data_IF_044609180938
#
_entry.id   IF_044609180938
#
_cell.length_a   1.000
_cell.length_b   1.000
_cell.length_c   1.000
_cell.angle_alpha   90.00
_cell.angle_beta   90.00
_cell.angle_gamma   90.00
#
_symmetry.space_group_name_H-M   'P 1'
#
loop_
_entity.id
_entity.type
_entity.pdbx_description
1 polymer ?
#
# COMPACT_ATOMS: atom_id res chain seq x y z
N UNK A 1 44.85 -26.68 -15.82
CA UNK A 1 43.56 -26.13 -15.09
C UNK A 1 43.52 -24.78 -14.37
N UNK A 2 43.59 -23.80 -15.20
CA UNK A 2 43.62 -22.43 -14.32
C UNK A 2 42.34 -21.87 -14.02
N UNK A 3 42.21 -21.96 -12.23
CA UNK A 3 40.46 -21.38 -12.30
C UNK A 3 40.41 -19.95 -11.88
N UNK A 4 40.48 -19.24 -12.89
CA UNK A 4 39.89 -18.03 -12.94
C UNK A 4 38.99 -17.48 -11.86
N UNK A 5 39.58 -16.90 -10.62
CA UNK A 5 38.54 -16.69 -10.01
C UNK A 5 37.91 -14.90 -9.93
N UNK A 6 36.56 -15.22 -10.79
CA UNK A 6 35.98 -13.86 -10.56
C UNK A 6 35.78 -13.14 -9.35
N UNK A 7 36.36 -11.94 -9.04
CA UNK A 7 36.02 -11.25 -7.91
C UNK A 7 34.31 -10.69 -7.47
N UNK A 8 34.01 -10.47 -6.33
CA UNK A 8 32.28 -10.28 -5.80
C UNK A 8 32.04 -9.29 -6.62
N UNK A 9 31.08 -8.52 -7.39
CA UNK A 9 30.91 -7.03 -7.66
C UNK A 9 30.92 -6.31 -6.30
N UNK A 10 30.90 -5.02 -6.23
CA UNK A 10 31.16 -4.43 -4.69
C UNK A 10 29.04 -4.17 -4.30
N UNK A 11 28.92 -4.17 -3.59
CA UNK A 11 27.68 -3.81 -2.73
C UNK A 11 27.59 -2.28 -2.62
N UNK A 12 26.52 -2.34 -3.72
CA UNK A 12 26.49 -0.84 -3.63
C UNK A 12 25.92 -0.13 -2.16
N UNK A 13 25.89 1.01 -1.76
CA UNK A 13 25.54 1.36 -0.90
C UNK A 13 23.75 1.26 -1.06
N UNK A 14 23.08 0.44 0.20
CA UNK A 14 21.70 1.13 0.32
C UNK A 14 21.32 2.71 -0.14
N UNK A 15 20.84 2.09 -1.42
CA UNK A 15 20.51 4.10 -1.81
C UNK A 15 19.55 4.49 -0.76
N UNK A 16 19.17 5.97 -0.32
CA UNK A 16 18.34 6.25 0.54
C UNK A 16 16.87 6.54 -0.07
N UNK A 17 15.95 6.23 0.57
CA UNK A 17 14.76 6.12 0.03
C UNK A 17 14.61 7.08 -0.70
N UNK A 18 14.47 7.54 -2.05
CA UNK A 18 14.18 9.01 -2.61
C UNK A 18 13.16 9.69 -2.20
N UNK A 19 12.91 11.11 -1.31
CA UNK A 19 11.83 11.83 -1.33
C UNK A 19 11.61 11.95 -2.52
N UNK A 20 10.22 11.50 -2.67
CA UNK A 20 9.66 11.75 -4.21
C UNK A 20 9.01 13.12 -3.81
N UNK A 21 9.74 14.19 -4.22
CA UNK A 21 8.64 15.34 -5.00
C UNK A 21 8.13 15.07 -5.52
N UNK A 22 6.37 15.12 -5.05
CA UNK A 22 5.41 15.08 -5.47
C UNK A 22 5.25 15.75 -7.09
N UNK A 23 5.07 15.27 -8.41
CA UNK A 23 4.83 15.84 -9.26
C UNK A 23 3.03 16.31 -9.34
N UNK A 24 2.66 16.95 -9.49
CA UNK A 24 1.38 17.12 -9.95
C UNK A 24 1.12 16.93 -11.34
N UNK A 25 1.37 15.47 -11.50
CA UNK A 25 0.93 14.58 -12.50
C UNK A 25 -0.46 13.90 -11.87
N UNK A 26 -1.99 14.28 -12.38
CA UNK A 26 -2.68 13.38 -12.18
C UNK A 26 -2.68 12.37 -11.43
N UNK A 27 -3.44 12.54 -9.85
CA UNK A 27 -3.63 11.72 -8.72
C UNK A 27 -4.51 10.99 -9.53
N UNK A 28 -4.78 9.69 -10.21
CA UNK A 28 -6.28 9.03 -10.73
C UNK A 28 -7.24 9.11 -9.78
N UNK A 29 -8.22 8.77 -10.23
CA UNK A 29 -9.84 8.96 -9.32
C UNK A 29 -9.62 8.34 -8.30
N UNK A 30 -8.94 9.12 -7.17
CA UNK A 30 -8.49 8.83 -5.42
C UNK A 30 -10.35 7.76 -5.03
N UNK A 31 -9.57 6.88 -3.98
CA UNK A 31 -11.10 6.50 -3.58
C UNK A 31 -11.74 8.04 -3.11
N UNK A 32 -12.84 7.93 -3.22
CA UNK A 32 -14.20 8.92 -2.64
C UNK A 32 -14.35 8.92 -1.26
N UNK A 33 -14.81 10.02 -0.42
CA UNK A 33 -14.42 9.32 0.99
C UNK A 33 -15.91 8.34 1.50
N UNK A 34 -16.92 8.49 0.76
CA UNK A 34 -18.44 7.85 0.54
C UNK A 34 -17.87 6.60 0.17
N UNK A 35 -16.89 6.01 -0.90
CA UNK A 35 -16.29 5.00 -1.33
C UNK A 35 -15.67 4.14 -0.33
N UNK A 36 -14.68 5.42 -0.06
CA UNK A 36 -13.77 4.60 1.50
C UNK A 36 -14.74 3.71 2.35
N UNK A 37 -15.86 4.80 2.18
CA UNK A 37 -16.32 4.49 3.79
C UNK A 37 -16.75 2.95 3.68
N UNK A 38 -17.54 2.87 2.67
CA UNK A 38 -18.63 1.68 2.27
C UNK A 38 -17.36 0.32 2.18
N UNK A 39 -16.01 0.66 1.67
CA UNK A 39 -14.91 -0.23 1.50
C UNK A 39 -14.74 -0.59 3.13
N UNK A 40 -14.63 0.16 3.77
CA UNK A 40 -13.90 -0.04 5.25
C UNK A 40 -15.36 -0.99 5.92
N UNK A 41 -16.72 -0.26 5.64
CA UNK A 41 -17.59 -1.47 6.24
C UNK A 41 -17.76 -2.95 5.88
N UNK A 42 -17.35 -2.95 4.29
CA UNK A 42 -16.76 -4.34 3.54
C UNK A 42 -16.19 -4.82 4.35
N UNK A 43 -15.15 -4.37 4.59
CA UNK A 43 -13.45 -4.76 5.14
C UNK A 43 -13.97 -5.36 7.05
N UNK A 44 -14.54 -4.55 7.30
CA UNK A 44 -15.01 -5.10 8.84
C UNK A 44 -15.77 -6.23 8.93
N UNK A 45 -16.89 -5.72 7.75
CA UNK A 45 -17.90 -7.47 7.42
C UNK A 45 -17.42 -8.46 7.06
N UNK A 46 -16.48 -8.09 5.94
CA UNK A 46 -15.60 -10.35 5.68
C UNK A 46 -13.91 -10.53 6.09
N UNK A 47 -13.62 -9.34 6.88
CA UNK A 47 -12.10 -9.40 7.65
C UNK A 47 -11.46 -9.65 6.30
N UNK A 48 -10.77 -9.58 5.30
CA UNK A 48 -10.28 -10.34 4.26
C UNK A 48 -9.09 -11.00 4.67
N UNK A 49 -8.70 -12.07 5.36
CA UNK A 49 -7.26 -12.42 5.28
C UNK A 49 -6.57 -13.43 4.31
N UNK A 50 -7.26 -13.31 3.30
CA UNK A 50 -6.67 -14.42 1.93
C UNK A 50 -7.32 -13.88 0.75
N UNK A 51 -6.78 -14.54 -0.42
CA UNK A 51 -7.28 -14.26 -1.85
C UNK A 51 -8.50 -14.16 -2.35
N UNK A 52 -9.19 -15.17 -1.75
CA UNK A 52 -10.92 -15.52 -1.65
C UNK A 52 -11.56 -14.65 -1.68
N UNK A 53 -11.52 -14.00 0.01
CA UNK A 53 -11.98 -12.64 0.45
C UNK A 53 -11.92 -11.55 -0.21
N UNK A 54 -10.77 -11.20 -0.84
CA UNK A 54 -10.50 -10.31 -1.22
C UNK A 54 -11.34 -9.45 -2.61
N UNK A 55 -11.61 -10.91 -3.34
CA UNK A 55 -12.29 -11.27 -4.43
C UNK A 55 -13.74 -11.11 -4.17
N UNK A 56 -14.14 -11.73 -3.06
CA UNK A 56 -15.64 -11.19 -2.50
C UNK A 56 -15.87 -9.62 -2.20
N UNK A 57 -14.84 -9.51 -1.55
CA UNK A 57 -14.87 -7.64 -1.38
C UNK A 57 -14.81 -7.40 -2.59
N UNK A 58 -14.35 -7.28 -3.62
CA UNK A 58 -13.90 -6.72 -4.62
C UNK A 58 -15.44 -7.08 -5.38
N UNK A 59 -16.27 -8.06 -5.20
CA UNK A 59 -17.29 -8.08 -5.76
C UNK A 59 -18.66 -7.37 -4.89
N UNK A 60 -18.54 -7.16 -3.92
CA UNK A 60 -19.05 -5.95 -3.70
C UNK A 60 -19.27 -4.66 -3.40
N UNK A 61 -18.34 -4.50 -3.82
CA UNK A 61 -17.26 -3.17 -4.17
C UNK A 61 -18.16 -2.54 -5.26
N UNK A 62 -17.76 -3.47 -6.56
CA UNK A 62 -18.48 -3.53 -7.90
C UNK A 62 -19.91 -3.01 -7.72
N UNK A 63 -20.45 -3.88 -7.06
CA UNK A 63 -21.76 -3.79 -6.89
C UNK A 63 -22.70 -2.29 -6.38
N UNK A 64 -22.01 -1.73 -5.40
CA UNK A 64 -21.90 -0.62 -4.81
C UNK A 64 -21.69 0.75 -6.62
N UNK A 65 -19.75 0.23 -6.68
CA UNK A 65 -19.21 1.44 -7.26
C UNK A 65 -18.74 1.41 -8.68
N UNK A 66 -19.56 0.34 -9.58
CA UNK A 66 -18.93 -0.25 -10.70
C UNK A 66 -18.50 0.90 -11.83
N UNK A 67 -18.62 2.18 -11.62
CA UNK A 67 -17.98 3.17 -12.41
C UNK A 67 -16.59 3.25 -12.03
N UNK A 68 -15.96 2.76 -10.97
CA UNK A 68 -14.71 2.74 -10.49
C UNK A 68 -13.92 1.60 -11.20
N UNK A 69 -13.96 0.38 -11.48
CA UNK A 69 -13.46 -0.35 -12.17
C UNK A 69 -11.90 -0.78 -11.25
N UNK A 70 -12.35 -0.80 -9.91
CA UNK A 70 -11.14 -0.99 -9.02
C UNK A 70 -10.47 -2.30 -9.46
N UNK A 71 -9.57 -2.58 -9.18
CA UNK A 71 -9.05 -4.40 -8.79
C UNK A 71 -8.45 -4.22 -7.68
N UNK A 72 -8.81 -6.27 -6.73
CA UNK A 72 -8.24 -6.72 -6.14
C UNK A 72 -7.01 -5.95 -5.26
N UNK A 73 -5.99 -5.89 -6.31
CA UNK A 73 -4.83 -5.08 -6.14
C UNK A 73 -4.71 -3.81 -5.25
N UNK A 74 -5.66 -2.57 -5.92
CA UNK A 74 -5.57 -1.78 -5.61
C UNK A 74 -6.59 -1.19 -4.54
N UNK A 75 -7.73 -2.37 -3.74
CA UNK A 75 -7.84 -2.47 -2.57
C UNK A 75 -6.81 -2.71 -1.62
N UNK A 76 -5.94 -3.55 -1.95
CA UNK A 76 -5.03 -4.36 -0.54
C UNK A 76 -4.10 -2.92 -0.67
N UNK A 77 -3.99 -2.30 -1.48
CA UNK A 77 -2.93 -1.27 -1.87
C UNK A 77 -3.45 -0.07 -0.75
N UNK A 78 -4.46 0.23 -0.74
CA UNK A 78 -5.10 1.45 -0.12
C UNK A 78 -5.41 1.29 1.03
N UNK A 79 -5.98 0.00 1.72
CA UNK A 79 -5.73 -0.80 3.19
C UNK A 79 -4.49 -0.50 3.30
N UNK A 80 -3.51 -0.69 3.15
CA UNK A 80 -2.02 -1.11 3.40
C UNK A 80 -1.12 0.08 3.63
N UNK A 81 -2.18 1.04 2.56
CA UNK A 81 -1.77 2.70 3.00
C UNK A 81 -2.26 3.36 4.35
N UNK A 82 -3.25 2.80 4.05
CA UNK A 82 -4.28 3.46 5.53
C UNK A 82 -3.82 2.79 6.82
N UNK A 83 -3.46 1.79 6.59
CA UNK A 83 -2.60 0.99 8.27
C UNK A 83 -1.13 1.65 8.94
N UNK A 84 -0.53 1.89 7.23
CA UNK A 84 0.47 2.61 7.28
C UNK A 84 0.24 3.71 7.83
N UNK A 85 -0.86 4.79 7.06
CA UNK A 85 -0.63 6.13 7.76
C UNK A 85 -1.17 6.25 8.95
N UNK A 86 -1.57 5.30 9.54
CA UNK A 86 -1.62 5.10 10.99
C UNK A 86 -0.94 6.10 11.97
N UNK A 87 -0.60 6.94 12.40
CA UNK A 87 0.03 8.28 13.35
C UNK A 87 1.79 8.53 12.73
N UNK A 88 2.41 9.70 13.04
CA UNK A 88 3.23 9.79 13.08
C UNK A 88 3.37 9.35 14.45
N UNK A 89 4.37 8.26 14.52
CA UNK A 89 4.72 7.79 16.16
C UNK A 89 5.78 8.85 16.46
N UNK A 90 5.22 9.11 18.18
CA UNK A 90 5.25 10.77 18.81
C UNK A 90 6.43 11.17 18.80
N UNK A 91 6.82 12.10 19.21
CA UNK A 91 8.13 12.80 19.82
C UNK A 91 8.84 11.92 20.26
N UNK A 92 9.79 11.95 19.34
CA UNK A 92 11.39 11.50 19.83
C UNK A 92 11.90 11.95 20.82
N UNK A 93 11.73 12.67 21.99
CA UNK A 93 12.23 13.27 23.12
C UNK A 93 12.12 12.05 24.18
N UNK A 94 13.35 11.29 24.76
CA UNK A 94 13.56 10.81 25.51
C UNK A 94 14.20 11.51 26.04
N UNK A 95 14.38 11.93 27.24
CA UNK A 95 15.37 12.51 27.98
C UNK A 95 16.46 11.71 28.66
N UNK A 96 17.06 11.96 28.05
CA UNK A 96 18.41 11.58 28.85
C UNK A 96 18.53 11.77 30.95
N UNK A 97 18.84 10.92 31.20
CA UNK A 97 19.22 10.92 32.84
C UNK A 97 20.30 11.47 33.11
#
# INVERSE_FOLDING_TARGET
MSVSSTPPPPLAPCAPRRNRVAAPGGRGTGFGADELQSFLETLEEHLPLGRDEWELVLSIHNWSFSANNRTVDSLRRKFAALCQSRKPTGNPTCPAE
#
